data_IF_529978375090
#
_entry.id   IF_529978375090
#
_cell.length_a   1.000
_cell.length_b   1.000
_cell.length_c   1.000
_cell.angle_alpha   90.00
_cell.angle_beta   90.00
_cell.angle_gamma   90.00
#
_symmetry.space_group_name_H-M   'P 1'
#
loop_
_entity.id
_entity.type
_entity.pdbx_description
1 polymer ?
#
# COMPACT_ATOMS: atom_id res chain seq x y z
N UNK A 1 -42.88 -1.96 -8.21
CA UNK A 1 -42.50 -2.01 -7.19
C UNK A 1 -41.75 -3.72 -6.81
N UNK A 2 -43.42 -4.69 -6.72
CA UNK A 2 -42.88 -6.16 -7.10
C UNK A 2 -41.60 -6.79 -7.85
N UNK A 3 -41.24 -6.21 -8.93
CA UNK A 3 -40.45 -6.26 -9.89
C UNK A 3 -38.93 -5.87 -9.34
N UNK A 4 -38.81 -4.92 -9.28
CA UNK A 4 -37.89 -4.29 -8.35
C UNK A 4 -37.22 -4.71 -7.52
N UNK A 5 -38.14 -5.06 -6.34
CA UNK A 5 -37.95 -5.99 -5.21
C UNK A 5 -36.91 -7.19 -5.65
N UNK A 6 -38.07 -7.90 -6.62
CA UNK A 6 -37.33 -9.34 -6.96
C UNK A 6 -36.23 -8.98 -7.54
N UNK A 7 -35.96 -8.48 -8.55
CA UNK A 7 -34.63 -8.24 -9.20
C UNK A 7 -33.84 -7.52 -8.18
N UNK A 8 -33.69 -7.40 -6.99
CA UNK A 8 -32.50 -6.05 -6.34
C UNK A 8 -31.73 -8.06 -5.48
N UNK A 9 -33.19 -8.69 -4.97
CA UNK A 9 -32.69 -9.78 -4.49
C UNK A 9 -31.88 -10.70 -4.98
N UNK A 10 -32.64 -10.98 -6.44
CA UNK A 10 -31.93 -11.97 -7.42
C UNK A 10 -30.27 -11.73 -7.66
N UNK A 11 -30.14 -10.24 -7.83
CA UNK A 11 -29.27 -9.49 -8.12
C UNK A 11 -28.03 -9.56 -6.67
N UNK A 12 -27.84 -9.36 -5.57
CA UNK A 12 -27.39 -10.25 -4.50
C UNK A 12 -27.29 -10.96 -4.02
N UNK A 13 -28.15 -12.35 -4.70
CA UNK A 13 -28.04 -13.59 -4.62
C UNK A 13 -27.03 -13.82 -5.21
N UNK A 14 -27.02 -13.53 -6.48
CA UNK A 14 -26.00 -13.89 -7.82
C UNK A 14 -24.14 -13.68 -7.13
N UNK A 15 -24.63 -12.26 -6.53
CA UNK A 15 -22.89 -11.85 -6.42
C UNK A 15 -22.97 -12.92 -5.05
N UNK A 16 -23.92 -13.03 -4.40
CA UNK A 16 -23.45 -13.90 -3.26
C UNK A 16 -22.63 -15.44 -3.05
N UNK A 17 -22.30 -15.78 -4.50
CA UNK A 17 -21.83 -16.99 -5.17
C UNK A 17 -20.25 -16.56 -5.28
N UNK A 18 -20.30 -15.17 -5.77
CA UNK A 18 -18.93 -14.86 -6.10
C UNK A 18 -18.28 -14.27 -4.84
N UNK A 19 -18.33 -13.96 -3.80
CA UNK A 19 -17.92 -13.11 -2.66
C UNK A 19 -16.79 -13.10 -1.84
N UNK A 20 -16.17 -14.69 -2.08
CA UNK A 20 -15.27 -15.16 -1.63
C UNK A 20 -13.79 -15.14 -2.43
N UNK A 21 -14.18 -14.56 -4.03
CA UNK A 21 -13.38 -15.05 -5.06
C UNK A 21 -12.97 -13.74 -5.89
N UNK A 22 -12.09 -13.15 -5.64
CA UNK A 22 -11.50 -11.79 -6.62
C UNK A 22 -11.66 -12.08 -7.87
N UNK A 23 -11.19 -13.09 -8.39
CA UNK A 23 -11.74 -12.73 -9.88
C UNK A 23 -12.88 -12.90 -10.36
N UNK A 24 -13.79 -14.08 -9.84
CA UNK A 24 -15.26 -14.32 -10.12
C UNK A 24 -15.56 -12.89 -9.57
N UNK A 25 -15.40 -11.94 -8.61
CA UNK A 25 -15.74 -10.58 -8.77
C UNK A 25 -15.62 -9.92 -9.75
N UNK A 26 -14.02 -9.85 -9.98
CA UNK A 26 -13.98 -9.00 -11.12
C UNK A 26 -14.74 -9.42 -12.82
N UNK A 27 -14.74 -10.73 -12.96
CA UNK A 27 -15.46 -11.14 -14.27
C UNK A 27 -16.91 -10.73 -13.86
N UNK A 28 -17.41 -11.07 -12.53
CA UNK A 28 -18.89 -10.11 -12.67
C UNK A 28 -19.10 -9.01 -12.71
N UNK A 29 -18.19 -7.96 -12.48
CA UNK A 29 -18.36 -6.28 -12.81
C UNK A 29 -17.64 -6.05 -14.30
N UNK A 30 -17.32 -6.81 -14.92
CA UNK A 30 -16.65 -6.48 -16.17
C UNK A 30 -15.38 -5.71 -16.09
N UNK A 31 -14.77 -5.36 -14.88
CA UNK A 31 -13.72 -4.34 -15.01
C UNK A 31 -13.00 -4.18 -16.07
N UNK A 32 -12.91 -3.12 -16.62
CA UNK A 32 -11.15 -2.98 -17.10
C UNK A 32 -10.40 -2.46 -16.48
N UNK A 33 -8.83 -2.84 -17.31
CA UNK A 33 -7.44 -2.32 -16.99
C UNK A 33 -7.57 -0.75 -16.93
N UNK A 34 -8.38 0.43 -18.04
CA UNK A 34 -8.50 1.46 -17.51
C UNK A 34 -9.34 2.00 -16.16
N UNK A 35 -10.44 1.46 -16.06
CA UNK A 35 -10.79 1.33 -14.69
C UNK A 35 -10.32 1.31 -14.02
N UNK A 36 -9.76 -0.02 -13.82
CA UNK A 36 -8.93 -0.24 -12.83
C UNK A 36 -7.67 0.82 -12.09
N UNK A 37 -6.99 1.19 -13.15
CA UNK A 37 -5.99 2.46 -13.09
C UNK A 37 -6.68 3.76 -12.55
N UNK A 38 -7.63 4.25 -12.84
CA UNK A 38 -8.39 5.19 -12.55
C UNK A 38 -9.55 5.20 -11.09
N UNK A 39 -9.57 4.21 -10.43
CA UNK A 39 -9.74 3.90 -9.44
C UNK A 39 -8.41 3.75 -8.39
N UNK A 40 -7.19 3.03 -8.86
CA UNK A 40 -6.65 3.20 -8.25
C UNK A 40 -6.02 4.98 -7.89
N UNK A 41 -5.96 5.73 -9.13
CA UNK A 41 -5.70 7.07 -8.88
C UNK A 41 -6.72 8.02 -8.25
N UNK A 42 -7.92 7.77 -7.78
CA UNK A 42 -8.50 8.12 -6.60
C UNK A 42 -8.47 7.61 -5.45
N UNK A 43 -7.84 6.33 -5.55
CA UNK A 43 -7.99 5.56 -4.09
C UNK A 43 -6.19 6.20 -3.61
N UNK A 44 -5.02 6.94 -4.37
CA UNK A 44 -3.58 7.67 -3.96
C UNK A 44 -4.54 9.01 -3.52
N UNK A 45 -5.64 9.67 -4.18
CA UNK A 45 -6.31 10.68 -3.79
C UNK A 45 -6.64 10.79 -1.97
N UNK A 46 -7.07 10.08 -1.68
CA UNK A 46 -7.88 9.74 -0.70
C UNK A 46 -6.53 9.69 0.74
N UNK A 47 -6.33 10.62 1.09
CA UNK A 47 -4.85 11.11 1.85
C UNK A 47 -4.90 11.04 3.21
N UNK A 48 -6.11 11.61 3.59
CA UNK A 48 -6.99 12.19 4.99
C UNK A 48 -7.47 10.91 5.97
N UNK A 49 -8.30 10.41 5.08
CA UNK A 49 -9.43 9.76 5.66
C UNK A 49 -9.47 8.20 4.92
N UNK A 50 -8.88 8.10 3.63
CA UNK A 50 -8.20 6.69 3.46
C UNK A 50 -8.88 6.10 2.59
N UNK A 51 -9.64 5.01 2.73
CA UNK A 51 -10.66 3.94 2.45
C UNK A 51 -12.12 4.42 2.85
N UNK A 52 -12.49 5.50 3.54
CA UNK A 52 -13.41 6.02 4.01
C UNK A 52 -13.81 7.30 2.94
N UNK A 53 -12.43 8.48 2.97
CA UNK A 53 -12.44 9.05 1.81
C UNK A 53 -12.82 8.89 0.59
N UNK A 54 -11.99 7.83 0.09
CA UNK A 54 -12.57 6.89 -0.97
C UNK A 54 -14.04 7.18 -1.60
N UNK A 55 -14.64 6.10 -0.54
CA UNK A 55 -16.11 5.60 -0.66
C UNK A 55 -16.92 7.33 -0.48
N UNK A 56 -16.47 8.35 0.18
CA UNK A 56 -17.52 9.30 -0.03
C UNK A 56 -16.93 9.86 -1.12
N UNK A 57 -16.06 9.66 -1.42
CA UNK A 57 -15.49 11.03 -3.15
C UNK A 57 -16.55 9.90 -4.18
N UNK A 58 -16.39 8.59 -4.05
CA UNK A 58 -16.45 7.97 -4.60
C UNK A 58 -18.62 8.31 -5.00
N UNK A 59 -19.23 8.05 -3.83
CA UNK A 59 -20.53 8.39 -4.11
C UNK A 59 -21.37 9.49 -3.80
N UNK A 60 -20.48 10.57 -3.56
CA UNK A 60 -21.08 12.01 -3.93
C UNK A 60 -21.34 12.45 -5.49
N UNK A 61 -20.78 11.78 -6.19
CA UNK A 61 -21.22 12.25 -7.67
C UNK A 61 -22.49 11.58 -7.91
N UNK A 62 -22.78 10.67 -7.61
CA UNK A 62 -24.02 9.37 -7.71
C UNK A 62 -25.14 10.26 -6.90
N UNK A 63 -24.76 10.84 -5.73
CA UNK A 63 -25.65 11.15 -4.96
C UNK A 63 -26.42 12.37 -5.39
N UNK A 64 -25.14 13.44 -6.06
CA UNK A 64 -25.41 14.54 -6.76
C UNK A 64 -26.79 14.67 -8.15
N UNK A 65 -26.16 13.69 -8.96
CA UNK A 65 -27.00 13.36 -9.99
C UNK A 65 -28.43 12.75 -9.32
N UNK A 66 -28.53 11.87 -8.12
CA UNK A 66 -30.13 11.64 -7.98
C UNK A 66 -30.43 12.67 -7.29
N UNK A 67 -29.96 13.47 -6.78
CA UNK A 67 -30.33 15.02 -6.71
C UNK A 67 -31.13 15.78 -7.11
N UNK A 68 -30.38 15.77 -8.82
CA UNK A 68 -30.81 16.38 -9.76
C UNK A 68 -31.98 16.12 -9.97
N UNK A 69 -32.28 14.37 -10.40
CA UNK A 69 -33.02 14.30 -10.89
C UNK A 69 -34.61 14.79 -10.12
N UNK A 70 -34.54 15.20 -8.77
CA UNK A 70 -35.71 16.21 -8.24
C UNK A 70 -36.15 17.54 -9.14
N UNK A 71 -34.86 17.70 -9.87
CA UNK A 71 -35.65 19.55 -10.60
C UNK A 71 -35.34 18.57 -12.11
N UNK A 72 -35.25 17.82 -12.84
CA UNK A 72 -34.91 17.57 -14.02
C UNK A 72 -35.01 16.12 -14.76
N UNK A 73 -35.52 15.53 -15.67
CA UNK A 73 -34.90 14.03 -16.16
C UNK A 73 -33.76 13.55 -16.53
N UNK A 74 -32.96 12.65 -15.97
CA UNK A 74 -31.80 12.43 -16.64
C UNK A 74 -31.72 11.32 -17.73
N UNK A 75 -30.32 11.50 -18.46
CA UNK A 75 -30.11 10.66 -19.57
C UNK A 75 -30.06 9.35 -19.30
N UNK A 76 -30.44 8.51 -19.83
CA UNK A 76 -30.24 6.96 -19.51
C UNK A 76 -28.29 6.74 -19.80
N UNK A 77 -28.24 7.91 -20.28
CA UNK A 77 -25.94 7.61 -20.15
C UNK A 77 -25.77 8.15 -18.85
N UNK A 78 -26.75 9.16 -18.23
CA UNK A 78 -26.37 9.99 -17.23
C UNK A 78 -26.33 8.69 -15.60
N UNK A 79 -27.47 7.92 -15.80
CA UNK A 79 -28.35 6.98 -14.71
C UNK A 79 -26.90 5.76 -14.95
N UNK A 80 -26.54 5.44 -16.10
CA UNK A 80 -25.46 4.38 -16.22
C UNK A 80 -24.46 4.69 -15.53
N UNK A 81 -23.60 5.69 -16.06
CA UNK A 81 -22.44 6.54 -15.28
C UNK A 81 -22.43 6.25 -13.59
N UNK A 82 -24.06 6.80 -13.03
CA UNK A 82 -24.33 6.27 -11.79
C UNK A 82 -24.01 5.06 -11.59
N UNK A 83 -24.69 4.10 -11.99
CA UNK A 83 -24.61 2.73 -11.92
C UNK A 83 -23.09 2.10 -12.18
N UNK A 84 -22.51 2.26 -13.04
CA UNK A 84 -20.93 1.87 -13.23
C UNK A 84 -20.14 2.69 -11.80
N UNK A 85 -20.22 4.03 -11.35
CA UNK A 85 -20.02 4.00 -10.20
C UNK A 85 -20.12 3.63 -8.49
N UNK A 86 -21.68 3.15 -8.63
CA UNK A 86 -21.47 2.29 -7.42
C UNK A 86 -21.64 1.08 -8.25
N UNK A 87 -20.86 0.77 -9.20
CA UNK A 87 -20.41 -0.65 -9.44
C UNK A 87 -19.17 -0.65 -9.08
N UNK A 88 -18.20 0.19 -9.02
CA UNK A 88 -16.94 0.56 -8.94
C UNK A 88 -16.77 0.55 -7.02
N UNK A 89 -17.35 1.52 -7.03
CA UNK A 89 -17.68 1.44 -5.59
C UNK A 89 -17.76 0.03 -4.58
N UNK A 90 -18.76 -0.82 -5.17
CA UNK A 90 -19.30 -2.28 -4.76
C UNK A 90 -18.01 -3.00 -5.01
N UNK A 91 -17.10 -2.71 -5.55
CA UNK A 91 -15.86 -3.78 -6.17
C UNK A 91 -15.42 -3.06 -4.92
N UNK A 92 -14.78 -2.54 -4.47
CA UNK A 92 -13.92 -1.46 -3.58
C UNK A 92 -14.19 -2.10 -2.51
N UNK A 93 -15.57 -2.34 -1.94
CA UNK A 93 -16.14 -2.39 -0.83
C UNK A 93 -15.84 -4.14 -0.38
N UNK A 94 -16.06 -4.95 -1.72
CA UNK A 94 -15.91 -6.67 -1.34
C UNK A 94 -14.57 -6.67 -1.18
N UNK A 95 -13.60 -5.90 -2.26
CA UNK A 95 -12.12 -6.34 -1.65
C UNK A 95 -11.93 -5.86 -1.04
N UNK A 96 -12.09 -5.14 -0.35
CA UNK A 96 -11.77 -4.71 0.95
C UNK A 96 -11.97 -5.51 2.21
N UNK A 97 -13.84 -6.57 2.07
CA UNK A 97 -13.98 -7.34 2.73
C UNK A 97 -13.38 -8.77 2.43
N UNK A 98 -12.97 -9.31 1.74
CA UNK A 98 -12.20 -10.16 1.07
C UNK A 98 -10.52 -10.29 2.30
N UNK A 99 -10.36 -8.60 2.00
CA UNK A 99 -8.85 -8.07 2.94
C UNK A 99 -9.15 -8.85 4.53
N UNK A 100 -10.13 -8.23 5.00
CA UNK A 100 -10.62 -8.35 6.15
C UNK A 100 -11.10 -9.68 6.46
N UNK A 101 -11.56 -10.41 5.74
CA UNK A 101 -11.76 -12.02 5.93
C UNK A 101 -10.33 -13.33 5.47
N UNK A 102 -8.87 -12.42 5.10
CA UNK A 102 -8.02 -12.77 4.78
C UNK A 102 -8.27 -13.79 3.97
N UNK A 103 -9.02 -13.66 2.46
CA UNK A 103 -9.31 -14.20 1.78
C UNK A 103 -8.18 -14.11 0.46
N UNK A 104 -7.76 -12.95 0.33
CA UNK A 104 -6.35 -12.43 -0.47
C UNK A 104 -5.68 -11.77 0.49
N UNK A 105 -4.56 -12.41 -0.31
CA UNK A 105 -3.01 -11.86 0.47
C UNK A 105 -2.96 -10.36 0.45
N UNK A 106 -2.65 -9.69 1.49
CA UNK A 106 -2.21 -8.69 2.03
C UNK A 106 -0.30 -8.13 1.50
N UNK A 107 -0.48 -6.97 1.36
CA UNK A 107 1.19 -6.89 0.61
C UNK A 107 1.84 -7.33 2.49
N UNK A 108 3.03 -7.57 2.40
CA UNK A 108 4.44 -8.21 3.42
C UNK A 108 4.88 -6.45 3.14
N UNK A 109 4.34 -5.76 4.46
CA UNK A 109 5.38 -4.66 4.49
C UNK A 109 7.00 -4.51 4.04
N UNK A 110 6.87 -3.65 2.92
CA UNK A 110 8.63 -3.50 2.53
C UNK A 110 9.76 -3.79 3.00
N UNK A 111 10.97 -4.26 3.91
CA UNK A 111 11.56 -3.80 4.42
C UNK A 111 12.35 -2.69 4.08
N UNK A 112 11.76 -1.86 3.98
CA UNK A 112 12.86 -0.35 4.08
C UNK A 112 14.55 -0.94 4.52
N UNK A 113 15.30 -1.34 3.95
CA UNK A 113 16.97 -1.18 4.06
C UNK A 113 16.89 0.29 4.01
N UNK A 114 17.21 1.30 5.55
CA UNK A 114 18.09 2.29 5.58
C UNK A 114 18.90 2.65 4.33
N UNK A 115 18.74 3.52 3.75
CA UNK A 115 20.29 3.93 2.78
C UNK A 115 20.93 4.66 3.62
N UNK A 116 22.21 4.17 4.22
CA UNK A 116 23.01 5.14 4.65
C UNK A 116 23.88 6.52 4.18
N UNK A 117 23.55 6.31 2.53
CA UNK A 117 24.45 7.28 2.12
C UNK A 117 25.81 6.29 1.81
N UNK A 118 26.59 5.48 2.28
CA UNK A 118 27.87 4.76 2.60
C UNK A 118 28.56 4.48 1.47
N UNK A 119 27.72 4.78 0.40
CA UNK A 119 28.40 4.77 -1.26
C UNK A 119 28.49 6.34 -1.58
N UNK A 120 29.93 6.51 -1.53
CA UNK A 120 30.57 7.49 -1.94
C UNK A 120 31.69 8.32 -0.81
N UNK A 121 31.31 7.72 0.33
CA UNK A 121 32.02 8.13 2.13
C UNK A 121 33.14 7.74 1.47
N UNK A 122 34.26 8.83 1.87
CA UNK A 122 35.72 8.83 2.01
C UNK A 122 36.15 7.62 3.30
N UNK A 123 37.20 6.83 3.08
CA UNK A 123 37.42 5.76 4.31
C UNK A 123 38.12 6.91 5.50
N UNK A 124 38.64 7.58 5.43
CA UNK A 124 39.10 8.42 6.34
C UNK A 124 38.23 9.28 7.10
N UNK A 125 36.31 9.55 6.81
CA UNK A 125 35.65 9.97 7.46
C UNK A 125 35.17 8.41 8.42
N UNK A 126 34.99 7.56 7.23
CA UNK A 126 34.92 6.24 8.19
C UNK A 126 35.28 5.95 9.30
N UNK A 127 36.75 6.02 9.28
CA UNK A 127 37.56 6.03 10.67
C UNK A 127 38.14 6.75 11.56
N UNK A 128 37.55 8.35 11.03
CA UNK A 128 37.32 9.35 11.92
C UNK A 128 35.92 9.34 12.81
N UNK A 129 35.09 8.56 12.67
CA UNK A 129 33.84 8.02 13.08
C UNK A 129 33.73 6.86 13.95
N UNK A 130 34.36 5.64 13.43
CA UNK A 130 34.49 4.68 14.33
C UNK A 130 35.45 5.08 15.77
N UNK A 131 36.76 5.56 15.23
CA UNK A 131 37.33 6.38 16.10
C UNK A 131 37.13 6.64 17.37
N UNK A 132 35.80 7.42 16.85
CA UNK A 132 35.02 8.49 17.74
C UNK A 132 34.65 7.81 18.64
N UNK A 133 33.73 6.84 17.73
CA UNK A 133 32.51 5.91 18.33
C UNK A 133 33.23 5.31 19.19
N UNK A 134 34.74 4.72 19.01
CA UNK A 134 34.94 3.70 19.92
C UNK A 134 35.52 4.52 20.64
N UNK A 135 36.18 5.57 21.17
CA UNK A 135 36.08 6.40 22.55
C UNK A 135 35.25 6.69 23.22
N UNK A 136 33.84 6.94 22.69
CA UNK A 136 32.76 6.98 23.48
C UNK A 136 32.41 5.75 23.88
N UNK A 137 32.37 4.53 23.15
CA UNK A 137 32.00 3.50 24.19
C UNK A 137 32.99 2.32 22.97
N UNK A 138 33.88 1.95 24.51
CA UNK A 138 35.11 0.83 24.00
C UNK A 138 34.66 -0.48 23.83
N UNK A 139 33.36 -0.77 24.08
CA UNK A 139 33.00 -2.43 23.91
C UNK A 139 32.46 -2.22 22.36
N UNK A 140 32.80 -1.21 21.15
CA UNK A 140 32.37 -1.33 19.84
C UNK A 140 33.33 -1.93 19.42
N UNK A 141 34.43 -2.10 19.88
CA UNK A 141 35.80 -2.92 19.86
C UNK A 141 35.76 -4.62 19.48
N UNK A 142 34.33 -4.69 19.92
CA UNK A 142 34.31 -6.31 20.21
C UNK A 142 33.29 -6.56 18.79
N UNK A 143 32.40 -5.75 18.31
CA UNK A 143 31.53 -5.62 17.77
C UNK A 143 32.00 -6.14 16.02
N UNK A 144 32.09 -7.52 15.65
CA UNK A 144 32.31 -8.03 14.43
C UNK A 144 32.55 -6.77 13.08
N UNK A 145 31.31 -6.17 12.93
CA UNK A 145 32.10 -4.98 11.83
C UNK A 145 32.85 -4.09 12.08
N UNK A 146 33.56 -4.04 13.28
CA UNK A 146 34.23 -3.14 13.94
C UNK A 146 35.69 -3.84 13.72
N UNK A 147 35.38 -4.84 14.52
CA UNK A 147 37.12 -5.78 13.58
C UNK A 147 37.41 -5.68 12.74
N UNK A 148 36.36 -6.30 11.26
CA UNK A 148 36.67 -6.46 10.13
C UNK A 148 37.13 -4.83 9.65
N UNK A 149 36.62 -3.65 10.09
CA UNK A 149 36.98 -2.72 9.28
C UNK A 149 38.77 -2.07 9.70
N UNK A 150 38.60 -2.52 10.76
CA UNK A 150 40.15 -1.87 11.80
C UNK A 150 41.10 -3.00 10.60
N UNK A 151 40.85 -4.25 10.55
CA UNK A 151 41.03 -5.40 9.77
C UNK A 151 41.96 -4.36 8.39
N UNK A 152 40.80 -4.00 7.45
CA UNK A 152 41.11 -3.76 6.46
C UNK A 152 41.66 -2.63 6.20
N UNK A 153 42.03 -1.66 7.03
CA UNK A 153 42.99 -0.83 7.69
C UNK A 153 44.15 -1.14 7.75
N UNK A 154 44.63 -2.26 7.81
CA UNK A 154 45.71 -2.77 8.69
C UNK A 154 46.26 -2.97 7.01
N UNK A 155 45.39 -3.33 6.78
CA UNK A 155 45.56 -4.50 4.92
C UNK A 155 45.87 -3.30 4.22
N UNK A 156 45.26 -1.98 4.54
CA UNK A 156 45.43 -0.50 3.58
C UNK A 156 46.37 -0.26 3.93
N UNK A 157 46.76 -0.13 4.50
CA UNK A 157 48.40 0.70 5.70
C UNK A 157 49.49 -0.28 4.80
N UNK A 158 49.29 -1.84 5.00
CA UNK A 158 50.19 -2.89 4.34
C UNK A 158 50.43 -2.45 2.56
N UNK A 159 49.65 -2.52 1.77
CA UNK A 159 49.68 -2.46 0.55
C UNK A 159 49.83 -0.91 0.21
N UNK A 160 49.79 0.22 0.80
CA UNK A 160 50.07 1.33 0.48
C UNK A 160 52.02 1.68 0.77
N UNK A 161 52.35 0.55 2.09
CA UNK A 161 53.89 0.79 2.20
C UNK A 161 54.22 -0.28 1.36
N UNK A 162 54.09 -1.18 0.79
CA UNK A 162 54.29 -2.51 -0.09
C UNK A 162 54.23 -1.87 -2.02
N UNK A 163 53.80 -0.92 -2.53
CA UNK A 163 53.48 0.33 -3.23
C UNK A 163 54.38 1.40 -3.17
N UNK A 164 54.60 1.89 -2.31
CA UNK A 164 55.80 2.67 -2.05
C UNK A 164 57.12 2.21 -2.53
N UNK A 165 57.23 1.09 -1.85
CA UNK A 165 58.50 0.62 -1.53
C UNK A 165 58.70 -0.05 -3.28
N UNK A 166 57.70 -0.42 -3.66
CA UNK A 166 58.21 -0.94 -5.10
C UNK A 166 57.88 0.10 -6.16
N UNK A 167 57.11 1.07 -5.84
CA UNK A 167 57.25 2.08 -7.21
C UNK A 167 58.38 2.31 -7.64
N UNK A 168 59.57 2.48 -7.01
CA UNK A 168 60.90 3.55 -7.69
C UNK A 168 61.45 1.71 -8.40
N UNK A 169 61.21 0.59 -8.24
CA UNK A 169 61.54 -0.43 -8.83
C UNK A 169 61.24 -1.14 -10.24
N UNK A 170 60.09 -0.33 -10.63
CA UNK A 170 59.26 -1.07 -11.50
C UNK A 170 59.87 0.04 -13.00
N UNK A 171 59.98 -0.46 -13.72
CA UNK A 171 60.62 0.03 -15.06
C UNK A 171 58.97 1.07 -16.02
N UNK A 172 59.70 1.66 -16.27
CA UNK A 172 58.30 3.01 -16.92
C UNK A 172 57.78 2.37 -17.34
N UNK A 173 57.79 1.18 -18.56
CA UNK A 173 56.62 0.40 -19.29
C UNK A 173 55.49 -0.35 -18.57
N UNK A 174 56.00 -0.71 -17.00
CA UNK A 174 55.13 -2.04 -16.25
C UNK A 174 54.46 -1.08 -15.65
N UNK A 175 54.75 0.43 -15.30
CA UNK A 175 53.76 1.27 -14.16
C UNK A 175 52.06 1.59 -14.43
N UNK A 176 51.83 1.63 -15.70
CA UNK A 176 50.47 1.39 -15.33
C UNK A 176 49.92 0.03 -15.28
N UNK A 177 50.27 -0.98 -15.64
CA UNK A 177 49.82 -2.46 -15.01
C UNK A 177 49.62 -2.25 -13.79
N UNK A 178 51.04 -2.14 -12.88
CA UNK A 178 51.37 -1.90 -11.51
C UNK A 178 50.11 -1.35 -10.38
N UNK A 179 50.14 0.56 -11.36
CA UNK A 179 49.21 1.02 -10.89
C UNK A 179 47.89 0.41 -10.55
N UNK A 180 47.43 -0.16 -11.98
CA UNK A 180 45.91 -1.02 -12.04
C UNK A 180 45.85 -2.21 -11.20
N UNK A 181 46.71 -2.85 -10.74
CA UNK A 181 46.65 -3.87 -9.91
C UNK A 181 46.26 -3.65 -8.43
N UNK A 182 46.96 -2.13 -8.06
CA UNK A 182 46.69 -1.74 -6.73
C UNK A 182 45.75 -0.63 -6.65
N UNK A 183 44.99 -0.35 -7.80
CA UNK A 183 43.98 0.39 -7.32
C UNK A 183 42.77 -0.41 -7.71
N UNK A 184 42.61 -1.88 -8.31
CA UNK A 184 41.92 -2.95 -7.92
C UNK A 184 41.85 -2.99 -6.15
N UNK A 185 43.32 -3.56 -5.80
CA UNK A 185 43.67 -3.81 -4.51
C UNK A 185 42.80 -3.03 -3.58
N UNK A 186 42.92 -1.79 -4.07
CA UNK A 186 42.50 -0.49 -2.90
C UNK A 186 40.76 -0.52 -3.34
N UNK A 187 40.21 -0.63 -3.93
CA UNK A 187 38.97 -0.26 -4.50
C UNK A 187 38.14 -1.50 -3.71
N UNK A 188 39.03 -3.30 -3.31
CA UNK A 188 38.00 -4.30 -2.64
C UNK A 188 38.11 -3.86 -1.17
N UNK A 189 39.38 -3.31 -0.30
CA UNK A 189 39.75 -3.13 0.69
C UNK A 189 38.73 -2.06 0.67
N UNK A 190 38.49 -0.82 0.28
CA UNK A 190 37.26 0.19 0.55
C UNK A 190 36.21 0.28 0.33
N UNK A 191 35.76 -1.04 -0.76
CA UNK A 191 34.36 -1.24 -0.76
C UNK A 191 34.09 -2.66 0.59
N UNK A 192 35.01 -2.69 0.82
CA UNK A 192 34.88 -3.58 2.09
C UNK A 192 34.52 -3.02 3.41
N UNK A 193 35.50 -1.80 3.56
CA UNK A 193 35.16 -0.87 4.84
C UNK A 193 33.78 -0.65 4.62
N UNK A 194 33.78 0.28 3.45
CA UNK A 194 32.18 0.88 3.46
C UNK A 194 31.40 -0.58 3.81
N UNK A 195 31.01 -1.27 3.20
CA UNK A 195 30.37 -2.93 3.69
C UNK A 195 30.10 -2.99 5.17
N UNK A 196 31.39 -3.08 5.88
CA UNK A 196 31.21 -3.29 6.96
C UNK A 196 30.56 -2.06 7.82
N UNK A 197 30.86 -0.92 8.03
CA UNK A 197 30.25 0.15 8.13
C UNK A 197 29.00 0.72 7.66
N UNK A 198 28.69 0.36 6.84
CA UNK A 198 27.35 0.10 6.15
C UNK A 198 25.87 -0.87 7.25
N UNK A 199 26.97 -2.23 7.39
CA UNK A 199 26.47 -2.96 8.54
C UNK A 199 26.61 -2.42 9.84
N UNK A 200 27.08 -2.11 10.33
CA UNK A 200 27.40 -1.15 11.61
C UNK A 200 26.41 -0.68 12.06
N UNK A 201 25.88 0.27 11.08
CA UNK A 201 24.85 1.61 11.18
C UNK A 201 23.59 0.66 10.80
N UNK A 202 23.28 -0.26 10.28
CA UNK A 202 22.36 -1.21 10.37
C UNK A 202 21.92 -1.87 11.41
N UNK A 203 23.15 -2.16 11.86
CA UNK A 203 22.80 -3.36 13.37
C UNK A 203 22.41 -2.30 14.90
N UNK A 204 22.93 -0.57 14.68
CA UNK A 204 22.64 0.42 15.52
C UNK A 204 20.92 0.93 14.87
N UNK A 205 20.71 0.64 13.62
CA UNK A 205 19.21 1.61 13.52
C UNK A 205 18.05 0.43 14.14
N UNK A 206 18.47 -1.15 14.11
CA UNK A 206 17.92 -2.00 14.45
C UNK A 206 17.59 -1.66 16.30
N UNK A 207 18.60 -1.70 16.72
CA UNK A 207 19.04 -1.25 18.31
C UNK A 207 18.04 -0.19 18.73
N UNK A 208 18.10 0.87 17.62
CA UNK A 208 17.28 1.68 18.22
C UNK A 208 15.65 2.20 17.57
N UNK A 209 15.13 1.41 16.87
CA UNK A 209 14.05 0.82 16.87
C UNK A 209 13.13 0.95 17.85
N UNK A 210 11.96 2.17 17.80
CA UNK A 210 11.02 2.29 18.72
C UNK A 210 10.47 0.82 18.94
N UNK A 211 9.87 0.93 20.33
CA UNK A 211 9.28 -0.35 20.61
C UNK A 211 7.75 -0.72 19.85
N UNK A 212 7.32 -0.04 19.56
CA UNK A 212 6.20 -0.22 18.38
C UNK A 212 6.47 0.25 16.88
N UNK A 213 5.79 -1.60 16.50
CA UNK A 213 6.60 -1.91 14.86
C UNK A 213 5.56 -0.36 14.21
N UNK A 214 6.00 -0.25 13.11
CA UNK A 214 5.46 0.69 11.94
C UNK A 214 3.27 -0.30 12.31
N UNK A 215 2.57 0.70 12.02
CA UNK A 215 1.21 0.30 11.56
C UNK A 215 1.20 -0.36 10.47
N UNK A 216 0.97 -1.86 10.35
CA UNK A 216 0.72 -2.32 9.05
C UNK A 216 -0.62 -3.44 9.50
N UNK A 217 -1.43 -3.26 8.62
CA UNK A 217 -2.81 -4.04 8.83
C UNK A 217 -3.04 -5.22 8.80
N UNK A 218 -2.09 -5.84 8.63
CA UNK A 218 -2.25 -7.37 8.61
C UNK A 218 -1.97 -7.72 10.10
N UNK A 219 -1.30 -7.09 11.33
CA UNK A 219 -1.16 -6.91 12.84
C UNK A 219 -2.19 -6.31 13.60
N UNK A 220 -3.72 -6.55 12.55
CA UNK A 220 -4.98 -6.21 13.24
C UNK A 220 -5.85 -7.09 13.30
N UNK A 221 -6.93 -7.62 14.05
CA UNK A 221 -8.07 -8.25 13.72
C UNK A 221 -9.06 -7.63 12.79
N UNK A 222 -8.89 -7.71 12.04
CA UNK A 222 -10.01 -7.02 10.56
C UNK A 222 -11.27 -7.69 10.54
N UNK A 223 -11.26 -9.56 10.72
CA UNK A 223 -12.69 -9.82 10.52
C UNK A 223 -13.84 -9.18 11.32
N UNK A 224 -13.65 -8.27 12.39
CA UNK A 224 -14.64 -7.86 12.94
C UNK A 224 -15.43 -6.69 12.16
N UNK A 225 -14.90 -6.67 10.87
CA UNK A 225 -15.43 -5.41 9.85
C UNK A 225 -15.88 -5.83 9.35
N UNK A 226 -15.90 -7.36 8.59
CA UNK A 226 -16.63 -7.98 7.34
C UNK A 226 -18.14 -8.02 7.42
N UNK A 227 -18.90 -8.10 8.65
CA UNK A 227 -20.42 -7.76 8.91
C UNK A 227 -20.52 -6.52 8.46
N UNK A 228 -20.02 -5.13 9.06
CA UNK A 228 -20.46 -3.66 8.30
C UNK A 228 -20.00 -3.84 7.13
N UNK A 229 -18.87 -4.27 6.24
CA UNK A 229 -18.11 -4.31 4.77
C UNK A 229 -19.53 -5.20 4.25
N UNK A 230 -19.97 -6.10 4.60
CA UNK A 230 -21.20 -6.99 3.96
C UNK A 230 -22.42 -6.13 3.73
N UNK A 231 -22.85 -5.07 4.97
CA UNK A 231 -24.04 -4.22 4.89
C UNK A 231 -23.88 -3.21 3.69
N UNK A 232 -22.31 -2.86 3.90
CA UNK A 232 -22.68 -1.79 2.36
C UNK A 232 -22.49 -2.16 1.52
N UNK A 233 -21.88 -3.66 1.07
CA UNK A 233 -22.05 -4.22 -0.36
C UNK A 233 -23.21 -4.60 -0.93
N UNK A 234 -24.63 -4.93 0.33
CA UNK A 234 -25.47 -5.13 0.09
C UNK A 234 -26.48 -3.81 -0.35
N UNK A 235 -25.78 -2.98 0.85
CA UNK A 235 -26.54 -1.26 -0.18
C UNK A 235 -26.55 -1.09 -1.36
N UNK A 236 -24.96 -1.02 -1.42
CA UNK A 236 -24.08 -0.42 -2.93
C UNK A 236 -25.14 -1.38 -4.03
N UNK A 237 -25.29 -2.66 -3.10
CA UNK A 237 -25.49 -3.55 -4.43
C UNK A 237 -27.26 -2.98 -4.66
N UNK A 238 -28.04 -2.85 -3.78
CA UNK A 238 -29.13 -2.35 -3.38
C UNK A 238 -29.23 -0.94 -5.02
N UNK A 239 -28.68 0.00 -4.35
CA UNK A 239 -28.40 1.24 -5.08
C UNK A 239 -28.72 1.30 -6.66
N UNK A 240 -27.08 0.33 -7.22
CA UNK A 240 -27.00 0.06 -7.96
C UNK A 240 -28.05 -1.09 -9.09
N UNK A 241 -29.08 -1.79 -8.79
CA UNK A 241 -29.70 -2.43 -9.16
C UNK A 241 -31.40 -1.51 -9.52
N UNK A 242 -31.19 -0.82 -8.51
CA UNK A 242 -32.35 0.04 -8.37
C UNK A 242 -32.19 0.89 -9.78
N UNK A 243 -30.89 1.29 -9.83
CA UNK A 243 -30.54 2.05 -11.10
C UNK A 243 -31.00 1.58 -12.54
N UNK A 244 -30.44 0.47 -12.40
CA UNK A 244 -30.28 -0.79 -14.16
C UNK A 244 -31.47 -0.64 -14.25
N UNK A 245 -32.31 -0.91 -13.21
CA UNK A 245 -34.18 -1.35 -13.18
C UNK A 245 -34.75 0.05 -13.53
N UNK A 246 -34.42 1.19 -13.25
CA UNK A 246 -34.89 2.51 -13.87
C UNK A 246 -34.50 2.96 -15.42
N UNK A 247 -33.05 2.63 -15.79
CA UNK A 247 -32.42 2.22 -17.10
C UNK A 247 -33.28 1.58 -18.27
N UNK A 248 -33.49 0.12 -18.01
CA UNK A 248 -34.25 -0.31 -18.34
C UNK A 248 -35.51 -0.59 -18.48
N UNK A 249 -36.03 -0.22 -17.63
CA UNK A 249 -37.66 -0.48 -17.52
C UNK A 249 -38.47 0.73 -18.49
N UNK A 250 -37.58 1.75 -18.28
CA UNK A 250 -37.78 3.56 -18.91
C UNK A 250 -39.38 4.15 -18.66
N UNK A 251 -40.29 3.37 -17.51
CA UNK A 251 -40.95 4.16 -16.63
C UNK A 251 -40.91 4.58 -15.37
N UNK A 252 -41.71 5.83 -15.01
CA UNK A 252 -41.56 6.01 -13.49
C UNK A 252 -40.38 6.18 -13.01
N UNK A 253 -38.92 6.29 -13.69
CA UNK A 253 -37.34 6.62 -13.67
C UNK A 253 -37.71 7.33 -12.93
N UNK A 254 -38.05 8.82 -13.11
CA UNK A 254 -37.97 10.01 -11.99
C UNK A 254 -38.03 9.78 -10.55
N UNK A 255 -39.61 9.18 -9.96
CA UNK A 255 -39.69 8.69 -8.92
C UNK A 255 -39.48 7.69 -8.42
N UNK A 256 -38.16 7.01 -9.39
CA UNK A 256 -37.45 5.43 -9.18
C UNK A 256 -36.02 6.73 -8.01
N UNK A 257 -35.68 7.35 -9.03
CA UNK A 257 -34.26 8.01 -8.98
C UNK A 257 -34.43 8.83 -7.53
N UNK A 258 -35.57 9.28 -7.26
CA UNK A 258 -36.25 10.85 -6.38
C UNK A 258 -36.02 9.63 -4.93
N UNK A 259 -36.80 8.65 -5.05
CA UNK A 259 -37.03 7.54 -3.81
C UNK A 259 -35.59 6.93 -2.95
N UNK A 260 -34.50 7.19 -4.43
CA UNK A 260 -33.33 6.26 -4.13
C UNK A 260 -32.71 7.44 -3.70
N UNK A 261 -32.81 8.54 -3.90
CA UNK A 261 -32.18 9.51 -3.48
C UNK A 261 -32.60 10.11 -2.01
N UNK A 262 -33.85 9.71 -1.75
CA UNK A 262 -34.57 10.31 0.09
C UNK A 262 -34.30 8.72 1.03
N UNK A 263 -33.45 7.86 0.00
CA UNK A 263 -32.85 6.72 0.46
C UNK A 263 -31.14 7.10 1.29
N UNK A 264 -30.80 8.01 0.40
CA UNK A 264 -29.43 8.27 0.90
C UNK A 264 -28.61 7.59 2.07
N UNK A 265 -29.77 8.41 3.19
CA UNK A 265 -29.03 8.51 4.36
C UNK A 265 -28.33 6.61 4.69
N UNK A 266 -28.77 6.12 4.86
CA UNK A 266 -28.54 4.51 5.23
C UNK A 266 -27.01 4.15 4.66
N UNK A 267 -26.38 4.32 3.12
CA UNK A 267 -24.92 4.55 2.35
C UNK A 267 -24.49 5.30 3.32
N UNK A 268 -24.89 6.99 3.46
CA UNK A 268 -23.58 7.61 4.09
C UNK A 268 -23.57 7.01 5.75
N UNK A 269 -24.86 6.59 6.38
CA UNK A 269 -24.68 6.02 7.67
C UNK A 269 -23.78 4.95 7.71
N UNK A 270 -23.57 3.87 6.72
CA UNK A 270 -23.20 2.69 6.91
C UNK A 270 -21.30 3.12 6.71
N UNK A 271 -20.95 3.98 5.85
CA UNK A 271 -20.08 4.58 5.78
C UNK A 271 -19.13 5.45 6.71
N UNK A 272 -19.95 5.93 7.47
CA UNK A 272 -20.05 6.71 9.07
C UNK A 272 -19.16 5.51 10.00
N UNK A 273 -20.37 4.92 9.66
CA UNK A 273 -19.80 3.53 10.73
C UNK A 273 -18.23 3.08 10.92
N UNK A 274 -17.86 2.83 9.74
CA UNK A 274 -16.51 2.28 9.75
C UNK A 274 -15.69 2.74 10.48
N UNK A 275 -15.13 4.05 10.69
CA UNK A 275 -14.89 4.64 11.18
C UNK A 275 -14.75 4.40 12.76
N UNK A 276 -16.03 4.22 13.53
CA UNK A 276 -16.37 3.59 14.55
C UNK A 276 -16.20 2.49 14.86
N UNK A 277 -16.55 1.53 13.96
CA UNK A 277 -16.14 0.14 13.78
C UNK A 277 -14.81 -0.43 13.84
N UNK A 278 -13.94 0.27 13.51
CA UNK A 278 -12.46 -0.07 13.09
C UNK A 278 -11.96 0.51 14.62
N UNK A 279 -11.96 1.51 15.41
CA UNK A 279 -11.82 2.17 16.54
C UNK A 279 -12.08 0.74 17.79
N UNK A 280 -13.10 0.13 17.33
CA UNK A 280 -13.66 -0.87 18.49
C UNK A 280 -12.94 -2.38 18.28
N UNK A 281 -12.01 -2.55 16.47
CA UNK A 281 -11.97 -3.48 16.39
C UNK A 281 -9.93 -3.06 17.00
N UNK A 282 -9.53 -2.10 17.00
CA UNK A 282 -8.52 -1.88 17.35
C UNK A 282 -8.31 -1.70 19.47
N UNK A 283 -9.15 -1.91 20.19
CA UNK A 283 -9.02 -2.55 21.00
C UNK A 283 -8.73 -3.93 21.95
N UNK A 284 -8.22 -4.71 20.33
CA UNK A 284 -8.01 -6.33 19.90
C UNK A 284 -6.58 -5.99 19.97
N UNK A 285 -5.91 -5.15 19.70
CA UNK A 285 -4.56 -4.63 18.98
C UNK A 285 -3.83 -3.54 19.95
N UNK A 286 -3.45 -3.93 21.35
CA UNK A 286 -3.16 -3.51 22.10
C UNK A 286 -1.23 -2.60 22.09
N UNK A 287 -1.16 -2.67 20.79
CA UNK A 287 0.03 -2.18 20.42
C UNK A 287 0.00 -0.76 20.18
N UNK A 288 -1.21 -0.16 19.76
CA UNK A 288 -1.30 0.79 19.22
C UNK A 288 -2.76 1.67 19.53
N UNK A 289 -2.62 2.91 19.64
CA UNK A 289 -3.50 3.84 20.49
C UNK A 289 -4.82 3.52 19.58
N UNK A 290 -6.40 3.57 19.98
CA UNK A 290 -7.55 3.55 19.10
C UNK A 290 -7.77 4.49 17.99
N UNK A 291 -7.30 5.35 18.56
CA UNK A 291 -7.44 6.63 17.29
C UNK A 291 -5.93 6.75 16.11
N UNK A 292 -5.10 6.04 16.67
CA UNK A 292 -3.98 5.85 15.27
C UNK A 292 -4.56 4.59 14.93
N UNK A 293 -4.98 3.54 15.28
CA UNK A 293 -5.30 2.26 14.64
C UNK A 293 -6.39 2.65 14.16
N UNK A 294 -7.39 3.33 13.93
CA UNK A 294 -8.72 3.34 13.36
C UNK A 294 -8.10 4.05 11.78
N UNK A 295 -7.33 5.02 11.94
CA UNK A 295 -6.79 5.58 10.60
C UNK A 295 -5.59 4.89 10.52
N UNK A 296 -4.84 4.12 11.23
CA UNK A 296 -4.23 3.19 10.37
C UNK A 296 -5.02 2.24 9.44
N UNK A 297 -6.11 1.96 10.28
CA UNK A 297 -6.74 0.77 9.34
C UNK A 297 -7.59 1.56 8.17
N UNK A 298 -8.23 2.43 7.84
CA UNK A 298 -8.70 3.52 6.88
C UNK A 298 -7.22 3.37 5.76
N UNK A 299 -6.06 3.60 5.88
CA UNK A 299 -5.06 4.30 5.09
C UNK A 299 -4.81 2.56 4.70
N UNK A 300 -4.70 1.66 5.53
CA UNK A 300 -3.95 0.53 5.56
C UNK A 300 -4.74 -0.35 4.59
N UNK A 301 -6.26 -0.06 4.51
CA UNK A 301 -7.17 -0.83 3.68
C UNK A 301 -7.02 -0.06 1.97
N UNK A 302 -6.62 1.07 2.52
CA UNK A 302 -6.70 2.32 0.61
C UNK A 302 -5.26 1.36 0.51
N UNK A 303 -4.92 1.40 0.46
CA UNK A 303 -2.84 1.29 0.35
C UNK A 303 -3.14 -0.71 -0.35
N UNK A 304 -3.56 -1.20 1.15
CA UNK A 304 -3.83 -2.92 0.42
C UNK A 304 -4.41 -2.73 -0.69
N UNK A 305 -5.63 -2.20 -1.02
CA UNK A 305 -6.44 -2.23 -2.28
C UNK A 305 -5.81 -1.83 -3.43
N UNK A 306 -4.98 -0.80 -3.04
CA UNK A 306 -4.47 -0.03 -4.46
C UNK A 306 -3.59 -1.01 -4.91
N UNK A 307 -2.32 -2.06 -3.94
CA UNK A 307 -2.06 -3.24 -4.18
C UNK A 307 -2.37 -4.42 -5.08
N UNK A 308 -3.55 -4.33 -4.52
CA UNK A 308 -4.45 -5.67 -5.23
C UNK A 308 -4.90 -4.95 -6.96
N UNK A 309 -5.20 -4.18 -6.94
CA UNK A 309 -5.46 -3.27 -8.35
C UNK A 309 -4.27 -3.22 -8.87
N UNK A 310 -3.35 -2.56 -8.61
CA UNK A 310 -2.11 -2.62 -9.29
C UNK A 310 -1.70 -3.91 -9.89
N UNK A 311 -1.47 -4.87 -9.43
CA UNK A 311 -1.38 -6.45 -9.22
C UNK A 311 -2.03 -6.84 -10.27
N UNK A 312 -3.50 -6.81 -10.62
CA UNK A 312 -4.30 -6.98 -11.41
C UNK A 312 -4.19 -6.27 -12.93
N UNK A 313 -4.07 -5.19 -12.79
CA UNK A 313 -3.28 -4.13 -14.24
C UNK A 313 -2.43 -5.17 -14.55
N UNK A 314 -1.29 -4.96 -13.76
CA UNK A 314 0.32 -5.76 -14.65
C UNK A 314 -0.35 -7.17 -15.04
N UNK A 315 -1.28 -8.13 -14.45
CA UNK A 315 -1.34 -8.99 -14.76
C UNK A 315 -2.68 -8.77 -16.34
N UNK A 316 -3.12 -7.90 -16.36
CA UNK A 316 -3.73 -8.10 -17.65
C UNK A 316 -2.91 -7.36 -19.05
N UNK A 317 -1.90 -6.78 -18.27
CA UNK A 317 -0.96 -6.10 -19.23
C UNK A 317 0.16 -7.49 -19.68
N UNK A 318 0.63 -8.38 -19.57
CA UNK A 318 1.28 -9.44 -19.72
C UNK A 318 0.57 -10.20 -21.05
N UNK A 319 0.93 -10.50 -22.09
CA UNK A 319 0.89 -10.98 -23.41
C UNK A 319 0.61 -12.36 -22.92
N UNK A 320 -0.77 -12.86 -23.11
CA UNK A 320 -0.59 -14.65 -22.65
C UNK A 320 0.00 -15.71 -23.48
#
# INVERSE_FOLDING_TARGET
>A
MIDLARRISGDWIALKEKLNDLYALLDAFTVTASEMRAESERLRLAVESGIVEYKRSRLAPVLSGLETARFRTLSLEEIAGHERDLTLLLLTVLVQRLLALELIPMQKPAEVKPDFGVNGMQVNVILSDINSRIKANPSLRAKSAVKNILVQVQLYNKENRKMRELLPTIKNEMRASFLGNFTQTFNGIIESIRRNYAALLQEEAEAEKPVRPAFSLALVPLKGLAPLLTEQAKEFSRARSTLAHAREDKYKTREILVALYDSRHDAIRLIEAERKQSAGVCVEAPQFSAETCAVGIANGFRDEILGVYERQVKRDDLPA
#
